data_IF_484861063750
#
_entry.id   IF_484861063750
#
_cell.length_a   1.000
_cell.length_b   1.000
_cell.length_c   1.000
_cell.angle_alpha   90.00
_cell.angle_beta   90.00
_cell.angle_gamma   90.00
#
_symmetry.space_group_name_H-M   'P 1'
#
loop_
_entity.id
_entity.type
_entity.pdbx_description
1 polymer ?
#
# COMPACT_ATOMS: atom_id res chain seq x y z
N UNK A 1 15.49 -15.32 -22.26
CA UNK A 1 15.90 -15.11 -20.71
C UNK A 1 15.92 -13.26 -20.02
N UNK A 2 16.59 -13.17 -21.00
CA UNK A 2 17.30 -11.44 -21.00
C UNK A 2 16.06 -10.23 -20.99
N UNK A 3 15.83 -10.40 -22.21
CA UNK A 3 13.97 -9.73 -21.83
C UNK A 3 13.18 -9.58 -21.18
N UNK A 4 13.17 -10.80 -20.57
CA UNK A 4 12.00 -10.37 -19.32
C UNK A 4 13.03 -9.96 -18.18
N UNK A 5 14.16 -10.08 -18.07
CA UNK A 5 14.77 -9.52 -16.42
C UNK A 5 14.89 -7.79 -16.81
N UNK A 6 15.10 -7.34 -18.55
CA UNK A 6 15.19 -5.58 -18.10
C UNK A 6 13.49 -5.62 -18.45
N UNK A 7 12.28 -6.38 -18.69
CA UNK A 7 11.06 -5.91 -18.41
C UNK A 7 11.14 -5.77 -16.77
N UNK A 8 10.77 -7.09 -16.38
CA UNK A 8 10.89 -6.76 -14.89
C UNK A 8 11.96 -5.54 -14.34
N UNK A 9 12.67 -5.20 -14.38
CA UNK A 9 13.99 -3.96 -14.05
C UNK A 9 13.20 -2.85 -14.14
N UNK A 10 12.37 -2.65 -15.43
CA UNK A 10 11.76 -1.01 -15.77
C UNK A 10 10.70 -1.38 -15.22
N UNK A 11 9.52 -2.33 -14.41
CA UNK A 11 8.60 -2.39 -14.11
C UNK A 11 9.21 -1.77 -12.23
N UNK A 12 9.70 -2.77 -11.79
CA UNK A 12 10.35 -2.20 -10.33
C UNK A 12 11.04 -0.93 -10.37
N UNK A 13 11.61 -0.17 -10.99
CA UNK A 13 11.93 1.21 -11.29
C UNK A 13 10.72 2.03 -11.22
N UNK A 14 10.02 2.00 -12.25
CA UNK A 14 8.86 2.54 -12.39
C UNK A 14 7.96 2.65 -11.37
N UNK A 15 7.89 1.15 -10.60
CA UNK A 15 7.11 1.00 -9.09
C UNK A 15 7.87 2.23 -7.75
N UNK A 16 9.03 1.90 -7.72
CA UNK A 16 9.98 2.62 -6.79
C UNK A 16 9.83 4.36 -6.97
N UNK A 17 9.83 5.09 -8.53
CA UNK A 17 9.59 5.83 -8.48
C UNK A 17 8.39 6.54 -8.59
N UNK A 18 7.25 5.80 -8.58
CA UNK A 18 5.72 5.98 -8.53
C UNK A 18 5.39 6.01 -6.66
N UNK A 19 6.58 5.17 -6.57
CA UNK A 19 6.13 4.76 -4.86
C UNK A 19 6.56 6.03 -3.90
N UNK A 20 7.81 6.63 -4.28
CA UNK A 20 8.50 7.55 -3.98
C UNK A 20 7.65 8.89 -4.00
N UNK A 21 7.49 9.26 -5.17
CA UNK A 21 6.40 10.43 -5.49
C UNK A 21 5.38 10.63 -4.91
N UNK A 22 4.90 9.62 -4.49
CA UNK A 22 3.65 9.65 -3.85
C UNK A 22 3.98 10.04 -2.49
N UNK A 23 4.64 9.68 -1.85
CA UNK A 23 5.37 9.93 -0.66
C UNK A 23 5.50 11.18 -0.49
N UNK A 24 6.49 11.85 -0.97
CA UNK A 24 6.98 13.13 -1.33
C UNK A 24 5.37 14.46 -1.33
N UNK A 25 4.46 13.60 -2.25
CA UNK A 25 2.97 14.40 -2.37
C UNK A 25 2.54 14.39 -1.45
N UNK A 26 2.54 12.83 -0.40
CA UNK A 26 1.34 13.13 0.96
C UNK A 26 2.09 14.33 1.97
N UNK A 27 3.25 14.30 1.80
CA UNK A 27 4.25 15.06 3.31
C UNK A 27 3.90 16.78 2.85
N UNK A 28 3.47 17.10 1.29
CA UNK A 28 3.09 18.01 0.78
C UNK A 28 2.06 18.33 0.67
N UNK A 29 1.46 17.70 1.16
CA UNK A 29 -0.47 17.71 1.77
C UNK A 29 -0.35 17.64 2.86
N UNK A 30 0.32 17.59 3.88
CA UNK A 30 -0.01 17.62 5.27
C UNK A 30 0.41 18.97 5.44
N UNK A 31 1.58 19.19 5.03
CA UNK A 31 2.63 20.36 5.21
C UNK A 31 1.65 21.97 4.87
N UNK A 32 1.47 21.75 3.57
CA UNK A 32 0.53 23.19 3.09
C UNK A 32 -0.83 22.81 2.89
N UNK A 33 -1.60 22.10 3.37
CA UNK A 33 -3.09 21.82 3.54
C UNK A 33 -3.56 20.85 4.58
N UNK A 34 -2.49 21.36 5.68
CA UNK A 34 -2.96 20.61 6.72
C UNK A 34 -3.93 19.18 7.07
N UNK A 35 -3.88 18.35 6.08
CA UNK A 35 -4.47 17.21 5.96
C UNK A 35 -4.63 16.37 6.85
N UNK A 36 -5.59 15.57 7.43
CA UNK A 36 -5.29 14.73 8.49
C UNK A 36 -4.59 13.10 7.95
N UNK A 37 -3.57 12.58 8.46
CA UNK A 37 -2.81 11.50 7.20
C UNK A 37 -3.90 10.22 7.53
N UNK A 38 -4.91 10.47 8.63
CA UNK A 38 -5.81 9.58 8.63
C UNK A 38 -7.01 9.50 7.17
N UNK A 39 -7.03 11.16 6.65
CA UNK A 39 -8.26 10.81 5.88
C UNK A 39 -7.11 10.27 4.60
N UNK A 40 -5.95 10.60 4.08
CA UNK A 40 -5.66 10.56 3.10
C UNK A 40 -5.32 8.93 2.66
N UNK A 41 -4.59 8.26 4.40
CA UNK A 41 -5.00 6.76 4.48
C UNK A 41 -5.77 6.27 3.76
N UNK A 42 -7.37 6.40 4.69
CA UNK A 42 -8.53 6.23 4.01
C UNK A 42 -8.75 6.20 2.65
N UNK A 43 -8.57 7.07 1.95
CA UNK A 43 -8.91 7.54 0.46
C UNK A 43 -8.15 6.46 -0.14
N UNK A 44 -7.08 6.45 0.25
CA UNK A 44 -5.53 5.66 -0.60
C UNK A 44 -6.38 4.07 -0.85
N UNK A 45 -6.79 3.63 0.50
CA UNK A 45 -7.03 2.20 1.09
C UNK A 45 -8.11 1.93 0.24
N UNK A 46 -9.47 2.76 0.30
CA UNK A 46 -10.41 2.79 -0.59
C UNK A 46 -10.74 2.68 -1.87
N UNK A 47 -9.59 3.32 -2.26
CA UNK A 47 -9.22 3.48 -3.91
C UNK A 47 -8.98 2.69 -4.43
N UNK A 48 -7.73 2.04 -3.48
CA UNK A 48 -7.37 1.06 -3.90
C UNK A 48 -7.79 -0.72 -3.73
N UNK A 49 -8.79 -0.63 -2.78
CA UNK A 49 -9.63 -1.65 -2.39
C UNK A 49 -10.75 -1.67 -3.52
N UNK A 50 -11.37 -0.55 -3.57
CA UNK A 50 -12.34 -0.42 -5.01
C UNK A 50 -11.87 -0.66 -6.57
N UNK A 51 -10.68 -0.35 -6.93
CA UNK A 51 -9.80 -1.07 -8.01
C UNK A 51 -9.70 -2.79 -7.98
N UNK A 52 -8.95 -3.25 -6.57
CA UNK A 52 -8.81 -4.35 -7.15
C UNK A 52 -10.26 -5.01 -6.53
N UNK A 53 -11.41 -4.82 -6.13
CA UNK A 53 -12.54 -5.41 -6.23
C UNK A 53 -13.04 -5.37 -7.79
N UNK A 54 -13.27 -4.53 -8.45
CA UNK A 54 -13.18 -4.39 -10.18
C UNK A 54 -12.56 -5.01 -10.49
N UNK A 55 -11.53 -4.91 -10.85
CA UNK A 55 -10.14 -6.01 -11.31
C UNK A 55 -10.41 -7.21 -10.99
N UNK A 56 -10.95 -7.43 -9.89
CA UNK A 56 -11.42 -9.30 -9.63
C UNK A 56 -12.54 -9.45 -10.21
N UNK A 57 -13.57 -8.58 -10.17
CA UNK A 57 -14.89 -9.00 -11.05
C UNK A 57 -14.69 -9.28 -12.37
N UNK A 58 -13.91 -8.82 -13.32
CA UNK A 58 -13.36 -8.69 -14.35
C UNK A 58 -12.84 -9.98 -14.80
N UNK A 59 -11.70 -10.39 -13.82
CA UNK A 59 -10.13 -11.17 -14.22
C UNK A 59 -10.72 -12.61 -13.65
N UNK A 60 -10.98 -12.45 -12.53
CA UNK A 60 -11.69 -14.07 -12.02
C UNK A 60 -13.04 -14.60 -11.82
N UNK A 61 -13.10 -15.58 -13.01
CA UNK A 61 -14.28 -16.55 -12.61
C UNK A 61 -14.48 -16.98 -11.62
N UNK A 62 -13.75 -17.42 -10.27
CA UNK A 62 -14.11 -17.79 -9.14
C UNK A 62 -13.93 -17.14 -8.14
N UNK A 63 -14.53 -15.33 -8.30
CA UNK A 63 -14.20 -14.42 -7.29
C UNK A 63 -14.92 -14.92 -5.83
N UNK A 64 -15.91 -16.36 -5.50
CA UNK A 64 -16.46 -16.68 -4.66
C UNK A 64 -15.82 -17.85 -3.51
N UNK A 65 -14.75 -18.01 -4.24
CA UNK A 65 -14.26 -19.14 -3.71
C UNK A 65 -13.99 -19.29 -2.40
N UNK A 66 -12.79 -17.82 -2.47
CA UNK A 66 -12.21 -17.29 -1.07
C UNK A 66 -13.28 -17.13 0.35
N UNK A 67 -14.78 -16.86 -0.45
CA UNK A 67 -15.78 -16.52 0.67
C UNK A 67 -16.57 -17.71 1.25
N UNK A 68 -16.12 -19.14 0.68
CA UNK A 68 -16.83 -20.11 0.96
C UNK A 68 -16.11 -20.63 2.03
N UNK A 69 -14.40 -20.18 2.37
CA UNK A 69 -14.28 -20.92 3.92
C UNK A 69 -13.79 -19.84 4.94
N UNK A 70 -14.67 -19.72 5.63
CA UNK A 70 -14.84 -18.94 6.54
C UNK A 70 -13.30 -18.45 7.67
N UNK A 71 -12.35 -19.45 7.27
CA UNK A 71 -10.88 -19.31 7.95
C UNK A 71 -10.09 -18.62 6.92
N UNK A 72 -10.09 -18.97 5.53
CA UNK A 72 -9.59 -17.79 4.75
C UNK A 72 -10.41 -16.06 5.17
N UNK A 73 -11.43 -15.81 4.78
CA UNK A 73 -11.82 -14.97 5.27
C UNK A 73 -11.64 -14.27 6.32
N UNK A 74 -11.82 -14.96 7.63
CA UNK A 74 -10.72 -14.34 8.91
C UNK A 74 -9.27 -13.72 8.94
N UNK A 75 -8.63 -14.67 7.95
CA UNK A 75 -7.31 -14.28 8.22
C UNK A 75 -6.83 -13.39 7.16
N UNK A 76 -7.74 -13.49 5.79
CA UNK A 76 -7.77 -11.91 5.18
C UNK A 76 -8.31 -10.46 5.72
N UNK A 77 -9.41 -10.83 6.76
CA UNK A 77 -9.76 -9.80 7.72
C UNK A 77 -8.79 -9.48 9.00
N UNK A 78 -8.03 -10.55 9.50
CA UNK A 78 -6.74 -9.87 9.81
C UNK A 78 -5.87 -9.29 9.23
N UNK A 79 -5.00 -9.78 8.11
CA UNK A 79 -4.39 -9.39 7.47
C UNK A 79 -4.29 -8.02 6.87
N UNK A 80 -5.60 -7.85 6.36
CA UNK A 80 -5.93 -6.25 6.23
C UNK A 80 -6.10 -5.36 6.78
N UNK A 81 -6.84 -5.15 8.30
CA UNK A 81 -6.84 -4.73 9.25
C UNK A 81 -5.53 -4.70 10.34
N UNK A 82 -4.84 -5.68 10.31
CA UNK A 82 -3.37 -5.67 11.41
C UNK A 82 -2.56 -5.92 11.20
N UNK A 83 -2.23 -5.95 9.65
CA UNK A 83 -1.14 -5.65 9.24
C UNK A 83 -1.09 -4.88 7.93
N UNK A 84 -2.38 -4.91 6.50
CA UNK A 84 -2.09 -3.83 5.98
C UNK A 84 -2.08 -2.21 6.19
N UNK A 85 -3.42 -2.67 6.75
CA UNK A 85 -4.25 -0.97 7.22
C UNK A 85 -3.22 -0.57 8.19
N UNK A 86 -2.95 -1.03 9.15
CA UNK A 86 -1.99 -0.35 10.44
C UNK A 86 -0.50 -0.50 9.50
N UNK A 87 -0.30 -0.96 8.81
CA UNK A 87 1.82 -0.69 8.29
C UNK A 87 1.23 0.56 7.48
N UNK A 88 0.38 1.03 6.30
CA UNK A 88 -0.09 1.78 5.71
C UNK A 88 -0.41 3.21 6.55
N UNK A 89 -1.23 3.33 7.72
CA UNK A 89 -1.53 4.42 8.33
C UNK A 89 -0.53 4.87 9.48
N UNK A 90 0.56 4.20 9.62
CA UNK A 90 1.59 4.19 11.20
C UNK A 90 2.37 4.66 9.44
N UNK A 91 2.81 4.74 7.89
CA UNK A 91 3.98 5.03 7.34
C UNK A 91 3.32 6.49 7.19
N UNK A 92 2.22 6.80 6.82
CA UNK A 92 1.51 8.06 6.58
C UNK A 92 1.88 9.10 7.78
N UNK A 93 1.63 8.18 9.43
CA UNK A 93 1.91 9.06 10.27
C UNK A 93 3.13 9.43 10.53
N UNK A 94 3.78 8.55 10.27
CA UNK A 94 5.62 8.76 10.48
C UNK A 94 6.07 9.84 9.83
N UNK A 95 5.76 10.05 8.26
CA UNK A 95 5.84 11.14 7.41
C UNK A 95 5.17 12.53 7.94
N UNK A 96 4.26 12.40 8.75
CA UNK A 96 3.67 13.86 8.93
C UNK A 96 4.13 14.11 10.27
N UNK A 97 4.59 13.21 11.09
CA UNK A 97 5.31 13.89 11.92
C UNK A 97 6.57 14.00 11.28
N UNK A 98 7.62 13.56 10.97
CA UNK A 98 8.54 13.70 10.51
C UNK A 98 8.96 13.95 9.33
N UNK A 99 9.18 13.37 8.08
CA UNK A 99 9.07 13.23 6.44
C UNK A 99 9.24 12.27 6.04
N UNK A 100 8.93 12.15 4.68
CA UNK A 100 9.19 10.78 3.39
C UNK A 100 10.30 10.19 3.32
N UNK A 101 11.36 10.54 3.64
CA UNK A 101 12.82 10.11 3.61
C UNK A 101 12.74 9.43 4.92
N UNK A 102 12.79 9.88 6.16
CA UNK A 102 12.68 9.19 7.59
C UNK A 102 12.14 8.31 7.65
N UNK A 103 10.96 8.09 7.14
CA UNK A 103 9.79 7.04 7.43
C UNK A 103 9.94 5.99 6.53
N UNK A 104 10.58 6.16 5.08
CA UNK A 104 10.88 5.13 4.20
C UNK A 104 12.24 4.36 4.85
N UNK A 105 13.37 5.52 5.36
CA UNK A 105 14.73 4.58 6.56
C UNK A 105 14.23 3.71 7.25
N UNK A 106 12.76 4.05 7.91
CA UNK A 106 12.43 3.29 9.38
C UNK A 106 11.54 1.77 8.73
N UNK A 107 10.38 1.96 7.35
CA UNK A 107 10.30 0.95 6.67
C UNK A 107 11.18 0.29 6.41
N UNK A 108 12.71 0.35 5.87
CA UNK A 108 13.22 -0.07 5.76
C UNK A 108 13.80 -1.21 6.64
N UNK A 109 14.28 -0.81 7.30
CA UNK A 109 14.70 -1.67 8.64
C UNK A 109 13.52 -3.01 9.37
N UNK A 110 12.16 -2.67 8.66
CA UNK A 110 11.22 -3.82 8.62
C UNK A 110 11.89 -5.22 8.51
N UNK A 111 12.68 -5.28 7.51
CA UNK A 111 13.05 -6.80 7.17
C UNK A 111 13.84 -7.45 8.36
N UNK A 112 14.52 -6.43 9.26
CA UNK A 112 15.26 -6.65 10.54
C UNK A 112 14.77 -7.12 11.21
N UNK A 113 13.30 -7.11 11.82
CA UNK A 113 12.48 -7.02 12.62
C UNK A 113 11.68 -8.29 12.71
N UNK A 114 11.31 -8.95 11.19
CA UNK A 114 10.97 -9.61 10.64
C UNK A 114 11.80 -10.91 10.77
#
# INVERSE_FOLDING_TARGET
MERQKIKGMLLAMTAAVFWGFSGNCGQYLFNYKNMDPTWLTACRLLLAGSILCVFAHFTERDRHAIFQNKRDVGILIAFSLAGLAFCQYTYLLTISYSNAGTATVLQYLGPVFL
#
